data_IF_916662109071
#
_entry.id   IF_916662109071
#
_cell.length_a   1.000
_cell.length_b   1.000
_cell.length_c   1.000
_cell.angle_alpha   90.00
_cell.angle_beta   90.00
_cell.angle_gamma   90.00
#
_symmetry.space_group_name_H-M   'P 1'
#
loop_
_entity.id
_entity.type
_entity.pdbx_description
1 polymer ?
#
# COMPACT_ATOMS: atom_id res chain seq x y z
N UNK A 1 -0.81 -3.17 0.61
CA UNK A 1 -1.18 -4.01 -0.65
C UNK A 1 -0.82 -3.71 -1.72
N UNK A 2 -0.79 -4.73 -3.17
CA UNK A 2 0.39 -4.16 -4.12
C UNK A 2 -0.93 -4.90 -5.20
N UNK A 3 -0.80 -3.67 -6.57
CA UNK A 3 -1.33 -3.58 -7.74
C UNK A 3 -0.75 -4.12 -8.31
N UNK A 4 -1.07 -4.71 -9.67
CA UNK A 4 -0.25 -5.22 -10.56
C UNK A 4 -1.01 -5.00 -11.99
N UNK A 5 -0.21 -4.49 -12.76
CA UNK A 5 -0.53 -3.66 -14.11
C UNK A 5 1.04 -4.20 -15.06
N UNK A 6 0.33 -5.58 -15.65
CA UNK A 6 1.47 -6.17 -16.56
C UNK A 6 2.08 -5.50 -17.95
N UNK A 7 3.23 -5.66 -17.69
CA UNK A 7 4.02 -5.08 -19.18
C UNK A 7 3.79 -3.14 -19.28
N UNK A 8 3.42 -2.92 -20.79
CA UNK A 8 3.72 -1.29 -20.87
C UNK A 8 1.88 -0.85 -19.85
N UNK A 9 1.43 -1.24 -19.60
CA UNK A 9 -0.02 -1.10 -19.17
C UNK A 9 0.42 0.38 -18.54
N UNK A 10 -0.42 1.18 -18.64
CA UNK A 10 -0.85 2.59 -17.64
C UNK A 10 -1.22 2.49 -16.65
N UNK A 11 0.16 3.05 -15.59
CA UNK A 11 -0.19 2.99 -14.32
C UNK A 11 -1.21 4.05 -13.75
N UNK A 12 -2.63 4.11 -13.30
CA UNK A 12 -3.44 5.37 -12.68
C UNK A 12 -3.00 5.52 -11.57
N UNK A 13 -3.57 7.02 -11.30
CA UNK A 13 -3.23 7.96 -9.95
C UNK A 13 -3.85 7.01 -8.95
N UNK A 14 -3.28 6.29 -7.68
CA UNK A 14 -3.62 5.78 -6.71
C UNK A 14 -4.30 6.24 -5.39
N UNK A 15 -5.50 6.39 -5.26
CA UNK A 15 -6.06 7.05 -3.70
C UNK A 15 -6.11 6.19 -2.62
N UNK A 16 -6.40 6.20 -1.08
CA UNK A 16 -6.99 6.09 -0.26
C UNK A 16 -8.49 6.61 -0.38
N UNK A 17 -9.02 5.44 0.56
CA UNK A 17 -10.28 6.57 1.02
C UNK A 17 -10.29 6.20 2.77
N UNK A 18 -9.93 7.41 3.22
CA UNK A 18 -9.83 7.51 4.44
C UNK A 18 -11.04 7.08 5.13
N UNK A 19 -11.18 7.13 6.68
CA UNK A 19 -12.23 6.61 7.07
C UNK A 19 -13.78 7.50 7.74
N UNK A 20 -13.42 8.99 7.10
CA UNK A 20 -13.75 10.14 6.71
C UNK A 20 -14.56 10.23 5.52
N UNK A 21 -14.51 9.16 4.67
CA UNK A 21 -14.96 9.31 3.39
C UNK A 21 -14.18 9.90 2.28
N UNK A 22 -13.27 10.94 2.42
CA UNK A 22 -12.29 11.55 1.61
C UNK A 22 -11.09 11.07 0.71
N UNK A 23 -10.94 11.13 -0.38
CA UNK A 23 -9.64 11.25 -1.20
C UNK A 23 -8.53 11.26 -0.38
N UNK A 24 -7.37 10.66 -0.16
CA UNK A 24 -6.22 11.22 -0.54
C UNK A 24 -4.79 10.13 -0.71
N UNK A 25 -3.93 10.83 -1.38
CA UNK A 25 -2.58 10.78 -2.23
C UNK A 25 -2.45 9.17 -1.69
N UNK A 26 -2.16 8.00 -1.94
CA UNK A 26 -0.98 7.07 -1.96
C UNK A 26 -0.01 7.09 -1.71
N UNK A 27 1.27 6.98 -0.72
CA UNK A 27 1.91 6.91 -1.26
C UNK A 27 2.11 5.14 -1.68
N UNK A 28 3.31 5.48 -3.01
CA UNK A 28 3.62 3.62 -3.30
C UNK A 28 4.91 3.83 -4.20
N UNK A 29 5.29 2.62 -4.23
CA UNK A 29 6.77 2.83 -4.94
C UNK A 29 6.47 1.26 -6.23
N UNK A 30 6.67 1.42 -7.66
CA UNK A 30 6.84 1.10 -8.66
C UNK A 30 8.27 0.03 -8.59
N UNK A 31 7.95 -1.09 -9.04
CA UNK A 31 8.49 -2.22 -8.99
C UNK A 31 8.50 -3.45 -10.17
N UNK A 32 8.60 -3.14 -11.54
CA UNK A 32 8.17 -4.29 -12.38
C UNK A 32 6.87 -3.88 -12.77
N UNK A 33 6.13 -5.03 -12.71
CA UNK A 33 4.58 -4.91 -13.30
C UNK A 33 3.90 -4.39 -11.60
N UNK A 34 4.52 -4.29 -10.87
CA UNK A 34 3.94 -3.83 -9.81
C UNK A 34 3.89 -2.27 -8.64
N UNK A 35 2.39 -2.16 -7.72
CA UNK A 35 2.89 -0.80 -7.64
C UNK A 35 2.91 -1.61 -6.30
N UNK A 36 3.83 -1.14 -5.39
CA UNK A 36 3.40 -1.80 -3.97
C UNK A 36 3.01 -0.17 -2.87
N UNK A 37 1.78 -0.19 -2.40
CA UNK A 37 1.83 0.90 -1.01
C UNK A 37 2.08 0.09 -0.42
N UNK A 38 2.49 0.46 0.86
CA UNK A 38 2.80 0.23 2.47
C UNK A 38 1.65 0.70 3.20
N UNK A 39 0.60 0.20 2.51
CA UNK A 39 -0.91 0.60 3.49
C UNK A 39 -1.45 -0.87 3.17
N UNK A 40 -2.93 -0.66 4.45
CA UNK A 40 -3.36 -1.59 3.81
C UNK A 40 -4.71 -0.66 4.15
N UNK A 41 -6.39 -0.77 3.46
CA UNK A 41 -7.23 0.06 3.53
C UNK A 41 -8.42 -0.48 3.06
N UNK A 42 -9.80 0.47 3.46
CA UNK A 42 -10.56 -0.60 3.48
C UNK A 42 -11.30 -0.35 1.76
N UNK A 43 -11.00 0.48 1.19
CA UNK A 43 -11.49 0.95 -0.01
C UNK A 43 -10.28 1.92 -0.75
N UNK A 44 -9.81 1.61 -1.66
CA UNK A 44 -9.22 2.62 -2.94
C UNK A 44 -9.88 2.56 -4.39
N UNK A 45 -9.19 4.03 -4.62
CA UNK A 45 -9.67 4.86 -6.16
C UNK A 45 -8.53 4.53 -6.93
N UNK A 46 -8.43 4.08 -7.99
CA UNK A 46 -7.85 3.96 -9.33
C UNK A 46 -8.31 4.81 -10.28
N UNK A 47 -7.45 6.20 -10.56
CA UNK A 47 -8.15 6.95 -11.60
C UNK A 47 -7.29 7.39 -12.49
N UNK A 48 -7.71 7.04 -13.61
CA UNK A 48 -7.22 7.50 -14.86
C UNK A 48 -8.13 8.41 -16.21
N UNK A 49 -7.65 9.86 -16.13
CA UNK A 49 -8.41 10.38 -16.90
C UNK A 49 -9.54 10.96 -16.47
N UNK A 50 -10.56 10.37 -16.94
CA UNK A 50 -12.04 10.62 -17.00
C UNK A 50 -12.69 9.28 -16.15
N UNK A 51 -11.85 8.43 -16.33
CA UNK A 51 -12.59 6.90 -15.60
C UNK A 51 -11.98 6.84 -14.43
N UNK A 52 -12.77 6.13 -13.06
CA UNK A 52 -12.32 6.29 -11.93
C UNK A 52 -12.92 4.24 -11.67
N UNK A 53 -11.94 3.73 -10.44
CA UNK A 53 -12.28 2.28 -10.24
C UNK A 53 -11.77 2.39 -9.49
N UNK A 54 -13.43 1.80 -8.26
CA UNK A 54 -13.41 1.45 -7.23
C UNK A 54 -13.21 0.37 -6.62
N UNK A 55 -12.22 -0.23 -5.79
CA UNK A 55 -11.71 -1.40 -5.20
C UNK A 55 -11.92 -1.34 -3.52
N UNK A 56 -12.85 -2.42 -3.28
CA UNK A 56 -13.09 -2.56 -1.86
C UNK A 56 -12.58 -4.01 -1.12
N UNK A 57 -12.05 -3.44 -0.04
CA UNK A 57 -10.92 -4.70 0.68
C UNK A 57 -12.08 -5.02 1.35
N UNK A 58 -12.97 -6.33 1.36
CA UNK A 58 -13.90 -6.99 1.93
C UNK A 58 -13.69 -7.89 3.09
N UNK A 59 -11.85 -7.84 3.15
CA UNK A 59 -11.59 -8.42 4.24
C UNK A 59 -10.70 -7.72 4.96
N UNK A 60 -10.98 -6.39 4.98
CA UNK A 60 -10.19 -4.77 5.53
C UNK A 60 -10.27 -5.47 7.23
N UNK A 61 -8.60 -5.94 7.47
CA UNK A 61 -8.69 -5.95 9.24
C UNK A 61 -7.33 -4.51 9.00
N UNK A 62 -7.53 -3.40 10.09
CA UNK A 62 -6.81 -2.18 9.74
C UNK A 62 -5.68 -2.64 11.32
N UNK A 63 -5.70 -3.64 12.26
CA UNK A 63 -4.91 -3.82 13.00
C UNK A 63 -3.70 -4.79 12.47
N UNK A 64 -4.23 -5.86 11.81
CA UNK A 64 -3.40 -6.61 11.05
C UNK A 64 -2.26 -7.80 11.89
N UNK A 65 -0.94 -7.76 11.22
CA UNK A 65 -0.11 -8.92 11.97
C UNK A 65 1.25 -8.21 11.96
N UNK A 66 1.69 -7.86 12.92
CA UNK A 66 3.53 -7.33 12.80
C UNK A 66 4.38 -8.26 13.29
N UNK A 67 5.40 -8.22 12.25
CA UNK A 67 6.25 -9.39 12.37
C UNK A 67 7.18 -8.87 13.94
N UNK A 68 6.82 -8.09 14.60
CA UNK A 68 8.13 -7.73 16.17
C UNK A 68 9.53 -7.34 15.82
N UNK A 69 9.90 -7.63 14.48
CA UNK A 69 11.42 -6.97 14.08
C UNK A 69 11.44 -5.42 13.70
N UNK A 70 10.79 -4.62 14.04
CA UNK A 70 10.43 -3.34 13.46
C UNK A 70 11.07 -3.05 12.28
N UNK A 71 11.14 -4.20 11.03
CA UNK A 71 10.81 -3.94 9.85
C UNK A 71 9.63 -4.43 8.89
N UNK A 72 9.48 -4.25 7.72
CA UNK A 72 8.80 -5.12 7.40
C UNK A 72 8.94 -6.48 6.60
N UNK A 73 10.36 -6.92 6.72
CA UNK A 73 10.18 -8.45 6.32
C UNK A 73 10.46 -8.97 7.80
N UNK A 74 10.39 -9.97 7.65
CA UNK A 74 10.29 -11.23 9.35
C UNK A 74 11.77 -11.46 9.70
N UNK A 75 12.77 -11.36 8.77
CA UNK A 75 14.03 -12.02 8.75
C UNK A 75 15.02 -10.54 8.83
N UNK A 76 14.14 -9.39 8.91
CA UNK A 76 14.94 -8.48 9.01
C UNK A 76 14.79 -7.70 10.07
N UNK A 77 15.97 -7.28 11.05
CA UNK A 77 15.46 -6.31 12.37
C UNK A 77 15.86 -5.23 12.59
N UNK A 78 15.80 -3.95 12.75
CA UNK A 78 15.72 -2.81 12.91
C UNK A 78 16.62 -2.67 14.49
N UNK A 79 17.73 -1.97 14.37
CA UNK A 79 18.77 -2.29 15.98
C UNK A 79 19.37 -0.67 15.36
N UNK A 80 19.30 -0.31 16.97
CA UNK A 80 20.07 1.04 16.93
C UNK A 80 21.45 0.49 16.99
N UNK A 81 21.96 1.62 16.35
CA UNK A 81 23.65 1.74 15.58
C UNK A 81 24.30 1.77 17.28
N UNK A 82 25.11 1.57 17.67
CA UNK A 82 25.88 1.97 18.79
C UNK A 82 25.19 1.13 20.34
N UNK A 83 23.94 0.74 20.05
CA UNK A 83 23.28 -0.31 21.26
C UNK A 83 23.87 -1.26 21.69
N UNK A 84 24.65 -1.61 22.93
CA UNK A 84 24.99 -2.94 23.10
C UNK A 84 23.76 -3.91 23.57
N UNK A 85 24.29 -5.14 23.25
CA UNK A 85 23.34 -6.02 23.32
C UNK A 85 22.99 -6.46 25.00
#
# INVERSE_FOLDING_TARGET
>A
TVFRFPGNVRVPSIYVINPDGREATANYSVKGDYVEVPAVAREWRLRDGHTVLGIWNSAYDPIGRKPGTGAVRHDVWRVLKGASR
#
